data_IF_969813256963
#
_entry.id   IF_969813256963
#
_cell.length_a   1.000
_cell.length_b   1.000
_cell.length_c   1.000
_cell.angle_alpha   90.00
_cell.angle_beta   90.00
_cell.angle_gamma   90.00
#
_symmetry.space_group_name_H-M   'P 1'
#
loop_
_entity.id
_entity.type
_entity.pdbx_description
1 polymer ?
#
# COMPACT_ATOMS: atom_id res chain seq x y z
N UNK A 1 23.37 -24.18 4.02
CA UNK A 1 23.92 -23.85 2.95
C UNK A 1 23.22 -22.12 3.32
N UNK A 2 24.59 -21.46 3.24
CA UNK A 2 24.57 -19.87 3.65
C UNK A 2 24.21 -18.88 2.63
N UNK A 3 23.09 -18.30 3.20
CA UNK A 3 22.46 -17.52 2.06
C UNK A 3 23.39 -16.31 1.97
N UNK A 4 24.26 -16.30 0.86
CA UNK A 4 24.86 -15.22 0.68
C UNK A 4 24.21 -13.98 0.81
N UNK A 5 24.68 -13.10 1.13
CA UNK A 5 23.89 -11.66 1.25
C UNK A 5 23.84 -10.98 0.13
N UNK A 6 22.81 -10.90 -0.58
CA UNK A 6 22.83 -9.76 -2.22
C UNK A 6 23.09 -7.88 -2.12
N UNK A 7 24.24 -8.15 -2.74
CA UNK A 7 25.52 -6.72 -2.42
C UNK A 7 24.85 -5.88 -3.71
N UNK A 8 23.81 -4.82 -3.34
CA UNK A 8 23.85 -4.06 -4.08
C UNK A 8 24.98 -2.93 -4.57
N UNK A 9 24.99 -2.65 -6.56
CA UNK A 9 26.37 -2.50 -6.91
C UNK A 9 25.68 -1.28 -7.63
N UNK A 10 26.56 -0.50 -7.98
CA UNK A 10 25.94 0.47 -9.40
C UNK A 10 25.49 -0.44 -11.04
N UNK A 11 26.17 -1.44 -11.45
CA UNK A 11 25.57 -2.56 -12.00
C UNK A 11 24.35 -2.88 -11.84
N UNK A 12 24.05 -3.33 -10.55
CA UNK A 12 22.78 -4.11 -10.59
C UNK A 12 21.70 -3.55 -9.81
N UNK A 13 21.74 -2.12 -9.57
CA UNK A 13 21.10 -1.03 -8.93
C UNK A 13 19.92 -1.00 -9.60
N UNK A 14 19.82 -0.33 -10.75
CA UNK A 14 18.78 -0.23 -11.26
C UNK A 14 18.14 -1.26 -11.71
N UNK A 15 18.47 -2.45 -12.31
CA UNK A 15 17.25 -3.51 -12.39
C UNK A 15 16.78 -4.19 -11.42
N UNK A 16 17.65 -4.42 -10.16
CA UNK A 16 17.00 -4.70 -8.54
C UNK A 16 15.62 -3.59 -8.53
N UNK A 17 16.67 -1.99 -8.67
CA UNK A 17 14.94 -1.22 -8.28
C UNK A 17 13.86 -1.61 -9.11
N UNK A 18 13.90 -1.49 -10.08
CA UNK A 18 12.38 -1.75 -11.33
C UNK A 18 11.89 -2.88 -10.88
N UNK A 19 12.86 -3.92 -10.44
CA UNK A 19 12.41 -5.01 -9.93
C UNK A 19 11.43 -4.92 -8.89
N UNK A 20 11.48 -4.66 -7.85
CA UNK A 20 11.03 -4.12 -6.67
C UNK A 20 9.83 -3.09 -6.89
N UNK A 21 10.05 -2.13 -7.31
CA UNK A 21 8.87 -0.66 -7.71
C UNK A 21 7.82 -1.83 -8.27
N UNK A 22 6.43 -1.24 -7.64
CA UNK A 22 4.88 -1.64 -8.21
C UNK A 22 4.83 -1.68 -9.84
N UNK A 23 4.62 -2.60 -10.08
CA UNK A 23 4.23 -2.63 -11.67
C UNK A 23 2.54 -2.19 -11.72
N UNK A 24 2.31 -1.49 -12.98
CA UNK A 24 1.30 -0.65 -13.53
C UNK A 24 -0.10 -1.37 -13.27
N UNK A 25 -0.67 -0.97 -12.39
CA UNK A 25 -1.90 -1.90 -11.87
C UNK A 25 -2.23 -2.14 -11.08
N UNK A 26 -0.28 -2.29 -9.62
CA UNK A 26 0.07 -2.98 -8.99
C UNK A 26 -1.17 -1.68 -7.77
N UNK A 27 -0.86 -0.40 -7.62
CA UNK A 27 -1.03 0.99 -6.87
C UNK A 27 -2.57 0.98 -7.49
N UNK A 28 -3.31 0.94 -8.10
CA UNK A 28 -5.04 0.73 -8.71
C UNK A 28 -5.42 1.48 -7.16
N UNK A 29 -4.90 0.81 -5.72
CA UNK A 29 -5.94 1.31 -4.83
C UNK A 29 -5.50 3.10 -4.10
N UNK A 30 -4.47 3.57 -4.57
CA UNK A 30 -4.25 4.83 -4.39
C UNK A 30 -5.43 5.82 -5.34
N UNK A 31 -6.00 5.23 -6.68
CA UNK A 31 -6.76 6.27 -7.37
C UNK A 31 -8.37 6.48 -6.81
N UNK A 32 -8.66 5.66 -5.96
CA UNK A 32 -10.10 5.47 -5.13
C UNK A 32 -9.80 6.59 -4.61
N UNK A 33 -11.52 7.13 -4.62
CA UNK A 33 -11.21 9.01 -3.86
C UNK A 33 -11.83 8.49 -2.35
N UNK A 34 -10.86 7.92 -1.51
CA UNK A 34 -11.37 7.17 -0.29
C UNK A 34 -11.66 8.41 0.93
N UNK A 35 -12.70 7.74 1.53
CA UNK A 35 -13.12 8.90 2.81
C UNK A 35 -12.05 8.49 3.76
N UNK A 36 -11.62 10.09 3.97
CA UNK A 36 -10.48 9.98 4.82
C UNK A 36 -11.22 9.93 6.17
N UNK A 37 -12.46 10.22 6.55
CA UNK A 37 -13.28 10.16 8.00
C UNK A 37 -14.68 9.02 7.82
N UNK A 38 -14.22 8.51 9.02
CA UNK A 38 -14.90 6.47 8.76
C UNK A 38 -16.27 6.69 8.86
N UNK A 39 -16.74 8.23 9.83
CA UNK A 39 -18.23 8.28 9.58
C UNK A 39 -18.98 8.83 8.59
N UNK A 40 -18.29 9.50 7.69
CA UNK A 40 -18.46 9.54 6.27
C UNK A 40 -19.03 8.81 5.41
N UNK A 41 -17.85 7.79 5.79
CA UNK A 41 -17.92 6.36 4.83
C UNK A 41 -20.03 6.05 5.18
N UNK A 42 -19.31 5.45 6.82
CA UNK A 42 -20.73 4.99 7.25
C UNK A 42 -22.32 5.79 6.64
N UNK A 43 -22.27 7.15 6.52
CA UNK A 43 -23.35 7.71 5.87
C UNK A 43 -23.98 7.81 4.31
N UNK A 44 -22.61 7.82 3.42
CA UNK A 44 -22.65 7.45 2.38
C UNK A 44 -23.26 6.03 1.84
N UNK A 45 -22.58 4.79 2.66
CA UNK A 45 -22.84 3.90 2.24
C UNK A 45 -24.36 2.96 2.81
N UNK A 46 -24.60 3.69 4.08
CA UNK A 46 -26.00 3.52 4.40
C UNK A 46 -27.17 4.35 3.33
N UNK A 47 -26.78 5.46 2.98
CA UNK A 47 -27.85 6.08 1.79
C UNK A 47 -27.88 5.27 0.74
N UNK A 48 -26.69 5.07 0.36
CA UNK A 48 -26.67 4.19 -1.01
C UNK A 48 -27.10 2.88 -1.43
N UNK A 49 -27.37 2.07 -0.08
CA UNK A 49 -27.21 0.68 0.38
C UNK A 49 -26.11 -0.12 0.16
N UNK A 50 -24.85 -0.14 0.30
CA UNK A 50 -23.32 -0.27 0.22
C UNK A 50 -22.67 -0.85 1.18
N UNK A 51 -22.23 -1.72 0.72
CA UNK A 51 -20.90 -2.23 2.28
C UNK A 51 -20.22 -1.43 2.08
N UNK A 52 -19.45 -0.88 3.38
CA UNK A 52 -18.08 -0.61 3.48
C UNK A 52 -16.65 -1.35 3.12
N UNK A 53 -15.92 -1.07 2.16
CA UNK A 53 -14.43 -1.29 2.39
C UNK A 53 -13.48 -0.40 3.37
N UNK A 54 -12.83 -0.98 4.51
CA UNK A 54 -12.44 -0.37 5.37
C UNK A 54 -11.19 -0.64 5.43
N UNK A 55 -10.13 0.20 4.68
CA UNK A 55 -8.68 0.11 4.67
C UNK A 55 -7.68 1.27 5.83
N UNK A 56 -7.81 0.13 7.03
CA UNK A 56 -6.53 0.68 7.95
C UNK A 56 -5.36 -0.24 8.37
N UNK A 57 -4.47 1.00 8.85
CA UNK A 57 -2.91 0.37 8.79
C UNK A 57 -3.41 -0.01 10.56
N UNK A 58 -2.92 -1.22 10.80
CA UNK A 58 -3.26 -1.99 12.35
C UNK A 58 -1.06 -1.62 12.38
N UNK A 59 -0.74 -0.92 12.76
CA UNK A 59 0.76 -1.02 12.97
C UNK A 59 0.77 0.96 13.63
N UNK A 60 2.49 0.70 14.25
CA UNK A 60 2.94 1.54 14.14
C UNK A 60 4.16 2.08 12.99
N UNK A 61 3.46 2.93 11.82
CA UNK A 61 4.45 3.32 10.51
C UNK A 61 5.86 3.92 10.86
N UNK A 62 6.42 3.69 12.00
CA UNK A 62 7.84 4.43 11.98
C UNK A 62 8.33 3.50 13.25
N UNK A 63 7.38 2.31 14.17
CA UNK A 63 8.05 1.62 14.99
C UNK A 63 8.30 2.76 16.28
N UNK A 64 7.93 3.51 15.91
CA UNK A 64 8.01 4.50 17.35
C UNK A 64 6.82 4.44 18.69
N UNK A 65 7.64 3.57 19.47
CA UNK A 65 6.61 4.09 20.93
C UNK A 65 7.30 4.70 21.72
#
# INVERSE_FOLDING_TARGET
MEARAFELTADNYKPTRDFILPKPGEETWRDIPWRVVFWDAVIDANKEDKPILLYAMNGHPFGCT
#
